data_IF_060071330889
#
_entry.id   IF_060071330889
#
_cell.length_a   1.000
_cell.length_b   1.000
_cell.length_c   1.000
_cell.angle_alpha   90.00
_cell.angle_beta   90.00
_cell.angle_gamma   90.00
#
_symmetry.space_group_name_H-M   'P 1'
#
loop_
_entity.id
_entity.type
_entity.pdbx_description
1 polymer ?
#
# COMPACT_ATOMS: atom_id res chain seq x y z
N UNK A 1 -31.94 35.94 -7.54
CA UNK A 1 -31.03 35.87 -7.05
C UNK A 1 -30.16 34.74 -6.63
N UNK A 2 -29.73 34.22 -7.37
CA UNK A 2 -28.83 32.64 -7.44
C UNK A 2 -27.47 33.34 -6.55
N UNK A 3 -27.06 32.53 -5.75
CA UNK A 3 -25.48 32.99 -5.42
C UNK A 3 -25.10 31.72 -6.04
N UNK A 4 -24.21 33.17 -6.79
CA UNK A 4 -23.27 32.85 -7.53
C UNK A 4 -22.34 31.28 -7.21
N UNK A 5 -22.01 30.36 -8.12
CA UNK A 5 -20.68 29.32 -7.57
C UNK A 5 -19.75 30.00 -8.23
N UNK A 6 -18.68 30.35 -6.74
CA UNK A 6 -17.55 30.67 -7.03
C UNK A 6 -16.85 29.67 -7.85
N UNK A 7 -16.30 30.81 -9.21
CA UNK A 7 -15.44 30.15 -9.58
C UNK A 7 -14.44 29.78 -9.32
N UNK A 8 -13.91 28.63 -9.70
CA UNK A 8 -12.64 28.16 -9.39
C UNK A 8 -11.83 28.03 -8.24
N UNK A 9 -11.72 27.32 -7.03
CA UNK A 9 -10.88 26.55 -6.55
C UNK A 9 -11.03 25.04 -6.80
N UNK A 10 -9.87 24.69 -7.83
CA UNK A 10 -9.46 23.50 -8.27
C UNK A 10 -9.19 22.82 -7.19
N UNK A 11 -8.50 23.26 -6.33
CA UNK A 11 -7.37 22.93 -5.51
C UNK A 11 -8.23 22.03 -3.83
N UNK A 12 -7.61 21.24 -3.15
CA UNK A 12 -8.05 20.64 -2.24
C UNK A 12 -8.32 21.60 -1.02
N UNK A 13 -9.27 22.18 -0.26
CA UNK A 13 -9.78 22.88 1.02
C UNK A 13 -9.15 21.88 2.03
N UNK A 14 -7.98 22.16 3.31
CA UNK A 14 -8.05 20.95 4.31
C UNK A 14 -9.71 21.28 5.40
N UNK A 15 -10.30 22.32 5.09
CA UNK A 15 -11.34 22.95 5.97
C UNK A 15 -12.62 21.84 5.40
N UNK A 16 -12.78 21.24 4.37
CA UNK A 16 -13.90 20.44 4.01
C UNK A 16 -14.11 19.35 4.89
N UNK A 17 -13.08 18.42 5.26
CA UNK A 17 -13.57 17.73 6.03
C UNK A 17 -12.63 17.16 7.09
N UNK A 18 -12.58 16.62 8.34
CA UNK A 18 -12.14 16.08 9.63
C UNK A 18 -11.14 15.16 9.05
N UNK A 19 -11.28 14.83 7.63
CA UNK A 19 -10.10 13.32 7.37
C UNK A 19 -9.78 14.07 6.24
N UNK A 20 -8.51 13.49 5.75
CA UNK A 20 -7.70 13.93 4.78
C UNK A 20 -8.03 13.15 3.08
N UNK A 21 -9.52 13.74 2.54
CA UNK A 21 -10.15 12.98 1.60
C UNK A 21 -9.36 12.27 0.25
N UNK A 22 -8.10 13.12 0.15
CA UNK A 22 -7.07 13.10 -0.90
C UNK A 22 -6.96 11.64 -0.69
N UNK A 23 -6.05 11.34 0.48
CA UNK A 23 -5.49 9.86 1.06
C UNK A 23 -6.69 9.12 0.68
N UNK A 24 -8.08 9.53 0.94
CA UNK A 24 -9.60 8.42 0.81
C UNK A 24 -9.20 8.14 -0.61
N UNK A 25 -9.28 8.89 -1.44
CA UNK A 25 -9.36 8.34 -2.53
C UNK A 25 -8.27 7.92 -3.63
N UNK A 26 -7.14 8.47 -2.85
CA UNK A 26 -5.96 7.45 -2.96
C UNK A 26 -6.19 6.05 -3.27
N UNK A 27 -6.30 5.77 -1.92
CA UNK A 27 -6.67 4.16 -1.32
C UNK A 27 -7.63 3.17 -2.22
N UNK A 28 -8.84 4.25 -2.46
CA UNK A 28 -9.89 3.56 -3.35
C UNK A 28 -8.98 3.36 -4.74
N UNK A 29 -8.49 4.25 -5.51
CA UNK A 29 -8.12 3.84 -6.89
C UNK A 29 -7.24 2.51 -6.55
N UNK A 30 -6.63 2.85 -5.88
CA UNK A 30 -5.62 1.34 -5.12
C UNK A 30 -6.33 0.13 -5.04
N UNK A 31 -7.35 0.26 -4.34
CA UNK A 31 -8.33 -0.76 -4.12
C UNK A 31 -9.30 -1.12 -5.52
N UNK A 32 -10.04 -0.16 -6.41
CA UNK A 32 -10.11 -0.51 -7.68
C UNK A 32 -9.47 -0.72 -8.70
N UNK A 33 -8.47 -0.57 -8.81
CA UNK A 33 -6.62 -0.92 -9.66
C UNK A 33 -6.59 -2.80 -8.94
N UNK A 34 -6.32 -3.12 -7.75
CA UNK A 34 -6.52 -4.22 -7.03
C UNK A 34 -7.56 -5.04 -7.86
N UNK A 35 -8.83 -4.51 -7.31
CA UNK A 35 -9.48 -5.56 -8.44
C UNK A 35 -9.46 -5.75 -9.77
N UNK A 36 -8.93 -4.69 -10.75
CA UNK A 36 -8.87 -4.99 -11.73
C UNK A 36 -7.84 -5.74 -12.45
N UNK A 37 -6.68 -5.82 -11.25
CA UNK A 37 -5.65 -7.05 -11.50
C UNK A 37 -5.87 -8.20 -11.72
N UNK A 38 -6.99 -8.77 -11.15
CA UNK A 38 -7.56 -9.80 -10.66
C UNK A 38 -8.64 -9.79 -11.75
N UNK A 39 -9.20 -9.20 -12.62
CA UNK A 39 -9.78 -9.41 -13.90
C UNK A 39 -8.98 -10.00 -14.96
N UNK A 40 -8.55 -11.02 -15.06
CA UNK A 40 -7.76 -11.59 -15.89
C UNK A 40 -7.52 -11.57 -17.44
N UNK A 41 -9.30 -12.13 -17.29
CA UNK A 41 -9.76 -12.67 -18.61
C UNK A 41 -10.38 -11.91 -19.53
N UNK A 42 -10.49 -10.27 -18.90
CA UNK A 42 -11.06 -8.85 -19.39
C UNK A 42 -10.11 -7.94 -19.92
N UNK A 43 -10.28 -7.37 -20.77
CA UNK A 43 -9.09 -6.32 -21.74
C UNK A 43 -9.11 -5.36 -20.20
N UNK A 44 -9.55 -4.89 -19.43
CA UNK A 44 -9.38 -4.38 -18.06
C UNK A 44 -8.49 -4.52 -17.17
N UNK A 45 -7.57 -6.07 -17.16
CA UNK A 45 -6.12 -6.67 -16.97
C UNK A 45 -5.00 -5.77 -17.99
N UNK A 46 -5.40 -4.52 -18.47
CA UNK A 46 -4.38 -3.79 -19.72
C UNK A 46 -3.73 -2.96 -18.17
N UNK A 47 -4.78 -2.35 -17.53
CA UNK A 47 -4.64 -1.80 -16.63
C UNK A 47 -3.89 -2.03 -15.35
N UNK A 48 -3.30 -3.45 -15.49
CA UNK A 48 -2.28 -4.26 -13.88
C UNK A 48 -1.66 -2.81 -13.65
N UNK A 49 -0.91 -2.11 -14.19
CA UNK A 49 0.73 -1.44 -13.80
C UNK A 49 -0.28 -0.10 -13.50
N UNK A 50 0.56 0.29 -12.37
CA UNK A 50 -0.10 1.86 -11.71
C UNK A 50 1.15 2.49 -12.43
N UNK A 51 2.28 2.81 -12.34
CA UNK A 51 3.20 3.64 -12.78
C UNK A 51 4.91 3.39 -12.55
N UNK A 52 4.90 2.43 -13.89
CA UNK A 52 6.27 2.38 -14.13
C UNK A 52 6.14 0.30 -13.24
N UNK A 53 7.19 0.72 -12.31
CA UNK A 53 7.75 -0.95 -11.82
C UNK A 53 6.85 -1.39 -10.79
N UNK A 54 5.58 0.05 -10.25
CA UNK A 54 5.01 0.01 -9.39
C UNK A 54 3.70 -0.46 -8.76
N UNK A 55 3.17 -1.36 -7.95
CA UNK A 55 1.87 -1.81 -8.31
C UNK A 55 0.61 -1.20 -7.32
N UNK A 56 -0.90 -1.31 -7.92
CA UNK A 56 -1.58 -0.50 -6.16
C UNK A 56 -1.46 -0.78 -5.39
N UNK A 57 -0.91 -2.48 -4.69
CA UNK A 57 -1.02 -3.27 -3.43
C UNK A 57 0.42 -2.24 -2.65
N UNK A 58 1.62 -2.00 -3.45
CA UNK A 58 2.77 -1.17 -2.83
C UNK A 58 2.02 0.17 -2.28
N UNK A 59 1.60 0.75 -3.01
CA UNK A 59 0.79 2.19 -3.11
C UNK A 59 -0.20 2.34 -1.60
N UNK A 60 -0.85 0.91 -1.78
CA UNK A 60 -1.97 1.23 -0.86
C UNK A 60 -1.53 0.90 0.86
N UNK A 61 -0.50 -0.18 0.65
CA UNK A 61 0.40 0.08 2.17
C UNK A 61 0.48 0.81 2.66
N UNK A 62 1.47 1.83 1.39
CA UNK A 62 1.96 3.04 1.59
C UNK A 62 1.14 4.01 2.51
N UNK A 63 -0.14 4.07 1.46
CA UNK A 63 -1.23 5.43 2.25
C UNK A 63 -1.81 4.73 3.23
N UNK A 64 -1.57 3.30 3.72
CA UNK A 64 -2.45 3.02 4.73
C UNK A 64 -1.66 3.02 5.88
N UNK A 65 -0.71 3.12 6.18
CA UNK A 65 0.49 3.18 6.67
C UNK A 65 0.42 4.64 7.32
N UNK A 66 0.41 5.73 6.27
CA UNK A 66 0.33 6.91 6.60
C UNK A 66 -0.55 7.59 6.97
N UNK A 67 -2.02 6.88 6.58
CA UNK A 67 -3.29 7.26 7.55
C UNK A 67 -3.17 6.49 8.78
N UNK A 68 -2.63 5.66 9.03
CA UNK A 68 -3.03 5.35 10.39
C UNK A 68 -1.67 5.97 11.42
N UNK A 69 -0.81 6.58 10.87
CA UNK A 69 -0.17 7.69 11.41
C UNK A 69 -0.56 9.29 11.58
N UNK A 70 -1.23 9.20 10.49
CA UNK A 70 -2.44 10.67 11.02
C UNK A 70 -3.13 10.36 12.35
N UNK A 71 -3.49 9.37 11.81
CA UNK A 71 -5.40 9.16 12.97
C UNK A 71 -5.17 8.72 14.25
N UNK A 72 -4.47 7.50 14.29
CA UNK A 72 -4.20 6.75 15.19
C UNK A 72 -2.68 7.98 15.91
N UNK A 73 -1.84 8.07 15.54
CA UNK A 73 -1.20 8.96 16.24
C UNK A 73 -1.71 10.26 17.03
N UNK A 74 -2.35 10.83 16.13
CA UNK A 74 -3.25 12.00 16.87
C UNK A 74 -4.01 11.53 18.19
N UNK A 75 -4.41 10.59 17.72
CA UNK A 75 -5.72 9.68 18.77
C UNK A 75 -4.78 9.16 19.99
N UNK A 76 -4.08 8.40 19.98
CA UNK A 76 -2.69 8.05 20.67
C UNK A 76 -2.30 9.07 22.01
N UNK A 77 -1.65 10.27 21.43
CA UNK A 77 -1.58 11.35 22.11
C UNK A 77 -2.73 11.88 23.21
N UNK A 78 -4.04 11.72 22.29
CA UNK A 78 -5.39 12.55 23.31
C UNK A 78 -5.45 10.94 24.14
N UNK A 79 -6.03 10.73 23.74
CA UNK A 79 -6.80 9.38 24.13
C UNK A 79 -6.06 8.14 25.30
N UNK A 80 -4.54 8.18 24.60
CA UNK A 80 -3.68 6.78 25.60
C UNK A 80 -3.20 5.86 24.23
N UNK A 81 -2.38 5.63 24.68
CA UNK A 81 -1.60 4.42 23.41
C UNK A 81 -2.64 2.86 23.83
N UNK A 82 -2.88 2.50 25.07
CA UNK A 82 -3.82 1.23 25.13
C UNK A 82 -4.65 1.27 24.43
N UNK A 83 -6.01 2.30 24.24
CA UNK A 83 -7.14 2.67 23.72
C UNK A 83 -7.17 2.30 22.32
N UNK A 84 -6.22 3.02 21.47
CA UNK A 84 -6.04 3.06 20.42
C UNK A 84 -5.17 1.63 19.53
N UNK A 85 -4.66 0.99 20.81
CA UNK A 85 -3.84 -0.34 20.16
C UNK A 85 -4.73 -1.06 20.63
N UNK A 86 -5.46 -0.89 21.16
CA UNK A 86 -7.58 -2.10 21.29
C UNK A 86 -7.75 -1.78 20.06
N UNK A 87 -8.16 -0.68 19.66
CA UNK A 87 -9.05 -0.25 18.53
C UNK A 87 -8.63 -1.13 17.23
N UNK A 88 -7.15 -0.66 16.91
CA UNK A 88 -6.74 -1.10 16.09
C UNK A 88 -6.07 -2.63 15.44
N UNK A 89 -5.88 -3.44 17.19
CA UNK A 89 -5.97 -4.79 17.53
C UNK A 89 -7.20 -5.76 17.36
N UNK A 90 -8.37 -4.65 17.21
CA UNK A 90 -9.76 -5.50 16.97
C UNK A 90 -9.64 -5.06 15.62
N UNK A 91 -9.65 -4.13 14.85
CA UNK A 91 -9.67 -4.12 13.52
C UNK A 91 -8.77 -5.03 12.94
N UNK A 92 -7.51 -5.17 12.92
CA UNK A 92 -6.97 -6.53 12.27
C UNK A 92 -7.50 -7.70 12.44
N UNK A 93 -8.17 -7.76 13.58
CA UNK A 93 -8.94 -9.29 14.47
C UNK A 93 -10.04 -9.45 13.15
N UNK A 94 -10.66 -8.35 13.01
CA UNK A 94 -12.14 -8.08 12.06
C UNK A 94 -11.83 -8.78 11.01
N UNK A 95 -10.63 -7.81 10.71
CA UNK A 95 -10.05 -8.26 9.01
C UNK A 95 -9.69 -9.45 8.48
N UNK A 96 -8.55 -9.88 10.11
CA UNK A 96 -8.21 -11.34 9.88
C UNK A 96 -9.33 -12.95 9.54
N UNK A 97 -10.59 -12.61 10.49
CA UNK A 97 -11.71 -13.17 10.60
C UNK A 97 -12.36 -13.17 8.86
N UNK A 98 -12.81 -11.81 8.81
CA UNK A 98 -13.50 -11.99 7.76
C UNK A 98 -12.34 -12.14 6.31
N UNK A 99 -11.06 -12.50 6.37
CA UNK A 99 -10.23 -12.87 5.30
C UNK A 99 -10.69 -14.46 5.22
N UNK A 100 -10.58 -15.09 7.16
CA UNK A 100 -10.95 -16.45 6.79
C UNK A 100 -12.05 -16.88 6.25
N UNK A 101 -13.11 -16.22 6.86
CA UNK A 101 -14.43 -16.23 6.35
C UNK A 101 -14.33 -16.71 5.00
N UNK A 102 -13.64 -15.64 3.94
CA UNK A 102 -13.38 -15.94 2.76
C UNK A 102 -12.80 -16.75 2.09
N UNK A 103 -11.83 -17.27 2.66
CA UNK A 103 -11.29 -18.55 2.86
C UNK A 103 -11.72 -19.70 2.52
N UNK A 104 -12.67 -19.70 4.06
CA UNK A 104 -13.14 -21.01 3.94
C UNK A 104 -14.79 -20.98 3.26
N UNK A 105 -15.34 -19.91 2.43
CA UNK A 105 -16.10 -19.67 1.72
C UNK A 105 -15.73 -20.26 0.50
N UNK A 106 -14.40 -19.69 -0.43
CA UNK A 106 -13.82 -20.27 -1.57
C UNK A 106 -13.58 -21.87 -1.45
N UNK A 107 -12.86 -22.04 -0.26
CA UNK A 107 -12.51 -23.74 -0.47
C UNK A 107 -13.84 -24.45 -0.10
N UNK A 108 -15.13 -24.12 0.47
CA UNK A 108 -16.31 -24.65 0.34
C UNK A 108 -17.11 -25.04 -1.27
N UNK A 109 -16.80 -23.63 -1.56
CA UNK A 109 -17.54 -23.71 -3.17
C UNK A 109 -16.66 -24.38 -3.84
N UNK A 110 -15.19 -24.70 -3.61
CA UNK A 110 -13.80 -25.77 -4.59
C UNK A 110 -14.57 -27.02 -4.15
N UNK A 111 -15.05 -27.19 -2.86
CA UNK A 111 -14.91 -28.71 -2.26
C UNK A 111 -16.50 -29.61 -3.00
N UNK A 112 -17.44 -28.51 -3.11
CA UNK A 112 -19.09 -28.57 -3.65
C UNK A 112 -18.68 -28.59 -4.91
N UNK A 113 -17.69 -28.46 -5.68
CA UNK A 113 -17.95 -28.65 -7.19
C UNK A 113 -18.51 -27.37 -8.39
N UNK A 114 -19.00 -25.82 -7.33
CA UNK A 114 -19.05 -24.50 -7.70
C UNK A 114 -18.46 -24.15 -8.50
N UNK A 115 -16.54 -24.31 -7.92
CA UNK A 115 -15.44 -23.83 -8.90
C UNK A 115 -15.01 -25.06 -8.98
N UNK A 116 -13.97 -24.85 -10.19
CA UNK A 116 -13.12 -25.55 -11.05
C UNK A 116 -11.80 -26.85 -9.83
N UNK A 117 -12.02 -27.81 -9.85
CA UNK A 117 -11.20 -28.20 -8.98
C UNK A 117 -9.68 -27.45 -9.40
N UNK A 118 -9.03 -27.42 -8.02
CA UNK A 118 -7.75 -26.76 -7.77
C UNK A 118 -7.66 -25.65 -8.20
N UNK A 119 -9.15 -24.78 -8.48
CA UNK A 119 -8.82 -23.44 -9.03
C UNK A 119 -8.22 -22.66 -7.42
N UNK A 120 -8.84 -22.47 -6.06
CA UNK A 120 -8.52 -21.93 -5.21
C UNK A 120 -7.38 -22.41 -3.99
N UNK A 121 -7.78 -23.82 -3.77
CA UNK A 121 -7.00 -24.61 -3.04
C UNK A 121 -5.61 -25.35 -3.41
N UNK A 122 -5.72 -25.59 -4.65
CA UNK A 122 -4.49 -25.73 -5.67
C UNK A 122 -3.44 -24.78 -5.40
N UNK A 123 -3.98 -23.84 -5.03
CA UNK A 123 -3.02 -22.25 -4.99
C UNK A 123 -2.74 -22.22 -3.70
N UNK A 124 -2.68 -23.20 -2.92
CA UNK A 124 -1.92 -23.27 -1.51
C UNK A 124 -0.74 -23.44 -1.79
N UNK A 125 -0.25 -22.75 -1.21
CA UNK A 125 2.27 -23.38 -1.07
C UNK A 125 1.85 -24.36 -0.20
N UNK A 126 2.22 -25.99 -0.41
CA UNK A 126 2.68 -27.05 0.43
C UNK A 126 1.57 -27.79 0.73
N UNK A 127 0.20 -27.20 0.03
CA UNK A 127 -0.96 -28.23 -0.11
C UNK A 127 -2.30 -27.72 1.61
N UNK A 128 -3.09 -27.85 1.30
CA UNK A 128 -3.91 -27.71 2.27
C UNK A 128 -4.12 -28.64 2.91
N UNK A 129 -3.73 -28.58 4.38
CA UNK A 129 -4.40 -28.79 5.64
C UNK A 129 -5.29 -27.86 6.70
N UNK A 130 -6.05 -28.59 7.84
CA UNK A 130 -6.54 -27.57 8.85
C UNK A 130 -6.08 -26.43 9.35
N UNK A 131 -4.72 -26.83 9.75
CA UNK A 131 -3.88 -25.74 10.70
C UNK A 131 -3.65 -24.84 9.35
N UNK A 132 -3.44 -25.07 8.59
CA UNK A 132 -3.12 -24.13 7.39
C UNK A 132 -3.93 -22.63 6.92
N UNK A 133 -5.26 -22.57 7.49
CA UNK A 133 -6.08 -22.02 7.24
C UNK A 133 -5.84 -20.65 8.17
N UNK A 134 -4.76 -20.87 9.51
CA UNK A 134 -4.68 -19.86 10.18
C UNK A 134 -3.14 -18.96 10.06
N UNK A 135 -2.73 -19.81 8.82
CA UNK A 135 -1.60 -19.19 8.40
C UNK A 135 -1.29 -17.62 7.60
N UNK A 136 -0.58 -17.19 7.67
CA UNK A 136 -0.22 -15.87 7.07
C UNK A 136 -0.44 -16.21 5.20
N UNK A 137 0.03 -17.29 4.63
CA UNK A 137 0.67 -18.16 3.80
C UNK A 137 -0.32 -18.16 3.09
N UNK A 138 -1.63 -17.51 2.75
CA UNK A 138 -3.22 -18.00 1.91
C UNK A 138 -2.81 -17.81 0.61
N UNK A 139 -3.98 -18.61 -0.28
CA UNK A 139 -4.06 -18.52 -2.36
C UNK A 139 -3.79 -16.31 -2.32
N UNK A 140 -3.01 -17.45 -3.11
CA UNK A 140 -2.44 -15.69 -3.70
C UNK A 140 -3.76 -14.70 -4.03
N UNK A 141 -4.81 -15.03 -4.27
CA UNK A 141 -5.80 -13.80 -4.02
C UNK A 141 -6.14 -13.15 -3.03
N UNK A 142 -5.87 -13.95 -1.88
CA UNK A 142 -6.27 -13.31 -0.74
C UNK A 142 -5.03 -13.49 0.43
N UNK A 143 -4.06 -13.52 -0.34
CA UNK A 143 -2.27 -13.64 0.25
C UNK A 143 -1.98 -12.77 0.73
N UNK A 144 -2.63 -11.11 0.37
CA UNK A 144 -2.50 -9.74 0.42
C UNK A 144 -2.84 -9.18 2.12
N UNK A 145 -4.10 -10.04 2.50
CA UNK A 145 -5.09 -9.29 3.38
C UNK A 145 -3.78 -9.85 5.21
N UNK A 146 -3.27 -11.14 5.44
CA UNK A 146 -2.64 -11.42 6.25
C UNK A 146 -1.62 -10.57 6.53
N UNK A 147 -1.20 -10.23 5.49
CA UNK A 147 0.45 -9.06 5.38
C UNK A 147 -0.02 -7.95 5.82
N UNK A 148 -1.35 -7.11 5.22
CA UNK A 148 -2.21 -5.98 6.27
C UNK A 148 -2.27 -6.30 7.38
N UNK A 149 -2.35 -7.23 7.78
CA UNK A 149 -2.86 -7.60 9.27
C UNK A 149 -1.97 -7.77 10.17
N UNK A 150 -0.73 -8.16 9.80
CA UNK A 150 0.43 -8.24 10.48
C UNK A 150 0.63 -6.88 10.83
N UNK A 151 0.78 -6.19 9.93
CA UNK A 151 1.56 -4.50 9.95
C UNK A 151 0.53 -4.18 11.11
N UNK A 152 -0.84 -3.95 10.81
CA UNK A 152 -1.67 -3.02 11.67
C UNK A 152 -1.57 -4.22 13.06
N UNK A 153 -1.28 -5.30 13.52
CA UNK A 153 -0.74 -5.99 14.59
C UNK A 153 0.20 -5.28 15.39
N UNK A 154 1.40 -4.87 14.36
CA UNK A 154 2.56 -4.36 14.67
C UNK A 154 2.55 -3.15 14.88
N UNK A 155 0.89 -2.33 14.61
CA UNK A 155 1.05 -0.94 14.78
C UNK A 155 1.04 0.05 16.53
N UNK A 156 0.63 -0.97 17.13
CA UNK A 156 1.23 -0.55 18.74
C UNK A 156 2.75 -0.29 19.10
N UNK A 157 3.30 -1.52 18.41
CA UNK A 157 4.34 -1.02 18.72
C UNK A 157 5.43 0.06 18.29
N UNK A 158 4.80 0.53 16.94
CA UNK A 158 5.57 1.18 16.08
C UNK A 158 4.63 2.94 16.34
N UNK A 159 3.56 2.78 17.23
CA UNK A 159 3.21 4.09 17.60
C UNK A 159 3.84 4.06 18.99
N UNK A 160 4.29 3.07 20.03
CA UNK A 160 5.01 3.64 21.11
C UNK A 160 6.64 4.07 20.67
N UNK A 161 7.00 3.56 19.94
CA UNK A 161 8.31 4.13 19.73
C UNK A 161 7.92 5.88 18.68
N UNK A 162 7.12 5.94 18.15
CA UNK A 162 6.64 7.42 17.25
C UNK A 162 6.40 8.53 18.42
N UNK A 163 5.61 7.59 19.60
CA UNK A 163 5.54 8.66 20.66
C UNK A 163 6.45 9.44 21.56
N UNK A 164 7.16 8.07 21.93
CA UNK A 164 8.55 8.03 22.62
C UNK A 164 9.60 8.70 22.15
N UNK A 165 9.18 9.49 20.72
CA UNK A 165 10.24 10.48 20.13
C UNK A 165 11.37 9.61 19.22
N UNK A 166 11.25 8.29 18.87
CA UNK A 166 12.37 7.24 18.21
C UNK A 166 11.73 7.04 16.96
N UNK A 167 11.51 8.26 16.10
CA UNK A 167 11.25 7.67 15.02
C UNK A 167 12.13 7.41 14.22
N UNK A 168 13.44 7.73 14.51
CA UNK A 168 14.77 7.40 13.40
C UNK A 168 15.14 5.64 13.79
N UNK A 169 14.70 5.33 15.26
CA UNK A 169 14.76 3.80 15.76
C UNK A 169 14.24 3.24 14.47
N UNK A 170 12.76 3.72 14.55
CA UNK A 170 11.74 2.70 13.95
C UNK A 170 12.14 2.67 12.75
N UNK A 171 12.78 3.74 11.92
CA UNK A 171 13.34 3.81 10.71
C UNK A 171 14.33 2.80 10.12
N UNK A 172 15.30 2.99 11.02
CA UNK A 172 16.23 2.18 11.10
C UNK A 172 16.30 0.80 11.51
N UNK A 173 15.07 0.54 11.92
CA UNK A 173 14.82 -1.44 11.93
C UNK A 173 13.94 -1.45 10.86
N UNK A 174 13.49 -0.75 10.34
CA UNK A 174 12.44 -1.31 9.41
C UNK A 174 13.48 -0.92 8.17
N UNK A 175 14.17 -0.74 7.83
CA UNK A 175 15.48 -0.03 6.10
C UNK A 175 16.17 -1.35 6.70
N UNK A 176 16.34 -1.77 8.02
CA UNK A 176 17.86 -2.39 8.55
C UNK A 176 16.87 -3.57 8.27
N UNK A 177 15.76 -4.06 8.68
CA UNK A 177 15.05 -5.65 8.00
C UNK A 177 15.13 -5.57 6.94
N UNK A 178 14.83 -4.48 5.79
CA UNK A 178 14.37 -4.71 4.63
C UNK A 178 15.87 -4.72 3.38
N UNK A 179 16.81 -4.04 4.32
CA UNK A 179 18.08 -4.09 3.69
C UNK A 179 18.94 -5.38 3.55
N UNK A 180 18.56 -6.34 5.36
CA UNK A 180 19.14 -7.76 5.50
C UNK A 180 18.21 -8.52 4.61
N UNK A 181 17.58 -8.67 4.16
CA UNK A 181 16.02 -9.26 3.47
C UNK A 181 16.77 -9.18 2.09
N UNK A 182 17.19 -8.18 1.24
CA UNK A 182 17.74 -7.27 0.65
C UNK A 182 18.84 -7.93 -0.38
N UNK A 183 19.84 -7.85 0.63
CA UNK A 183 20.89 -8.33 0.38
C UNK A 183 21.80 -9.56 0.91
N UNK A 184 21.20 -10.01 1.68
CA UNK A 184 21.11 -11.30 2.47
C UNK A 184 20.27 -12.36 2.37
N UNK A 185 19.34 -11.96 1.23
CA UNK A 185 18.02 -13.36 1.11
C UNK A 185 17.44 -13.75 2.34
N UNK A 186 17.59 -13.04 3.50
CA UNK A 186 17.03 -13.54 4.72
C UNK A 186 15.42 -13.55 4.68
N UNK A 187 14.90 -13.99 3.77
CA UNK A 187 13.28 -14.89 4.14
C UNK A 187 13.53 -14.83 5.48
N UNK A 188 12.69 -14.40 6.40
CA UNK A 188 12.01 -14.75 7.43
C UNK A 188 11.05 -15.83 7.34
N UNK A 189 12.05 -16.84 7.54
CA UNK A 189 11.29 -18.24 7.56
C UNK A 189 10.53 -18.87 8.52
N UNK A 190 9.58 -17.41 9.13
CA UNK A 190 8.50 -17.99 10.20
C UNK A 190 7.49 -18.22 9.45
N UNK A 191 7.21 -19.84 10.41
CA UNK A 191 6.52 -20.96 9.12
C UNK A 191 4.68 -20.23 9.24
N UNK A 192 4.39 -19.70 10.45
CA UNK A 192 3.69 -19.08 10.26
C UNK A 192 3.16 -17.89 9.63
N UNK A 193 4.36 -17.18 9.13
CA UNK A 193 4.11 -15.36 9.01
C UNK A 193 4.40 -15.64 7.54
N UNK A 194 5.60 -16.55 7.07
CA UNK A 194 6.28 -16.34 5.74
C UNK A 194 6.29 -17.54 5.18
N UNK A 195 5.75 -18.50 4.03
CA UNK A 195 5.69 -19.60 3.45
C UNK A 195 5.66 -19.24 1.95
N UNK A 196 5.23 -18.47 1.61
CA UNK A 196 4.94 -18.23 -0.32
C UNK A 196 5.96 -17.00 -0.39
N UNK A 197 5.90 -16.80 -1.50
CA UNK A 197 7.27 -16.18 -2.71
C UNK A 197 6.69 -14.39 -2.08
N UNK A 198 5.10 -13.67 -2.58
CA UNK A 198 4.53 -12.70 -3.08
C UNK A 198 4.74 -11.67 -2.45
N UNK A 199 4.95 -11.78 -1.58
CA UNK A 199 4.78 -10.79 -0.59
C UNK A 199 5.36 -10.64 0.81
N UNK A 200 6.78 -10.26 0.98
CA UNK A 200 7.47 -11.05 1.71
C UNK A 200 7.25 -10.21 2.92
N UNK A 201 6.48 -10.17 4.89
CA UNK A 201 6.99 -9.58 5.65
C UNK A 201 7.85 -8.33 5.73
N UNK A 202 8.83 -8.84 5.62
CA UNK A 202 10.68 -8.39 5.78
C UNK A 202 10.45 -6.86 4.95
N UNK A 203 10.33 -7.26 3.84
CA UNK A 203 10.84 -6.27 3.19
C UNK A 203 9.22 -5.04 2.75
N UNK A 204 7.68 -5.96 3.00
CA UNK A 204 6.78 -5.47 2.63
C UNK A 204 6.79 -4.40 3.91
N UNK A 205 7.01 -4.22 5.34
CA UNK A 205 7.20 -3.51 6.07
C UNK A 205 7.36 -2.02 6.07
N UNK A 206 8.64 -1.82 5.10
CA UNK A 206 9.25 -0.76 4.54
C UNK A 206 8.20 0.15 4.33
N UNK A 207 7.03 0.22 3.37
CA UNK A 207 6.05 0.99 2.96
C UNK A 207 5.15 1.00 3.87
N UNK A 208 4.73 0.46 4.75
CA UNK A 208 3.82 0.77 5.79
C UNK A 208 4.68 1.90 6.58
N UNK A 209 5.27 0.83 7.49
CA UNK A 209 5.91 2.13 8.57
C UNK A 209 6.87 3.05 8.24
N UNK A 210 7.28 3.07 7.09
CA UNK A 210 7.90 4.83 6.23
C UNK A 210 6.27 5.32 5.72
N UNK A 211 5.45 5.07 5.94
CA UNK A 211 4.33 5.69 5.08
C UNK A 211 3.67 6.26 6.49
N UNK A 212 3.96 5.10 8.06
CA UNK A 212 3.47 5.43 9.43
C UNK A 212 4.49 6.94 9.69
N UNK A 213 5.18 6.86 9.59
CA UNK A 213 5.98 7.93 10.38
C UNK A 213 6.08 9.23 9.44
N UNK A 214 5.71 8.81 7.98
CA UNK A 214 5.54 10.20 7.38
C UNK A 214 3.84 11.00 7.86
N UNK A 215 3.20 9.94 8.05
CA UNK A 215 1.86 10.38 8.18
C UNK A 215 1.56 10.87 9.82
N UNK A 216 2.68 10.41 10.52
CA UNK A 216 2.45 11.12 11.75
C UNK A 216 3.24 12.16 12.54
N UNK A 217 4.16 12.68 11.38
CA UNK A 217 4.97 13.85 11.15
C UNK A 217 4.80 14.58 10.41
N UNK A 218 3.28 14.20 9.84
CA UNK A 218 2.53 15.14 8.05
C UNK A 218 2.84 17.18 8.69
N UNK A 219 2.47 17.27 9.73
CA UNK A 219 2.22 18.31 10.39
C UNK A 219 3.72 19.43 10.14
N UNK A 220 4.48 19.03 10.36
CA UNK A 220 5.76 19.43 10.31
C UNK A 220 6.62 19.11 9.14
N UNK A 221 6.13 17.97 8.57
CA UNK A 221 6.86 17.82 7.07
C UNK A 221 5.96 19.05 5.98
N UNK A 222 4.72 19.41 5.95
CA UNK A 222 3.63 19.85 5.27
C UNK A 222 4.13 21.40 5.31
N UNK A 223 4.94 22.25 6.57
CA UNK A 223 5.49 23.55 6.37
C UNK A 223 6.49 23.23 5.76
N UNK A 224 7.65 22.44 5.36
CA UNK A 224 9.09 22.30 4.60
C UNK A 224 8.12 21.79 2.88
N UNK A 225 7.07 21.10 3.04
CA UNK A 225 6.50 21.02 2.06
C UNK A 225 6.08 21.52 0.70
N UNK A 226 5.48 22.80 1.56
CA UNK A 226 5.02 23.90 0.80
C UNK A 226 6.00 25.04 0.34
N UNK A 227 7.57 24.48 0.68
CA UNK A 227 8.23 25.62 0.00
C UNK A 227 9.13 24.90 -1.14
N UNK A 228 8.81 23.89 -1.47
CA UNK A 228 9.17 22.86 -3.10
C UNK A 228 7.85 22.78 -3.39
N UNK A 229 6.61 22.99 -3.06
CA UNK A 229 5.75 22.21 -3.89
C UNK A 229 5.01 23.36 -5.03
N UNK A 230 6.51 23.75 -5.84
CA UNK A 230 5.61 24.77 -6.85
C UNK A 230 5.51 23.90 -8.21
N UNK A 231 5.10 24.91 -9.40
CA UNK A 231 5.26 24.49 -10.36
C UNK A 231 6.09 22.95 -11.12
N UNK A 232 7.66 23.64 -11.27
CA UNK A 232 8.73 23.42 -11.56
C UNK A 232 8.85 21.79 -11.07
N UNK A 233 8.66 21.71 -9.82
CA UNK A 233 8.69 20.81 -8.85
C UNK A 233 7.38 19.50 -9.42
N UNK A 234 5.95 20.15 -9.39
CA UNK A 234 5.29 19.26 -10.49
C UNK A 234 5.48 18.69 -11.77
N UNK A 235 6.10 19.37 -12.53
CA UNK A 235 7.13 18.63 -13.66
C UNK A 235 7.93 17.71 -13.29
N UNK A 236 8.77 17.89 -12.47
CA UNK A 236 9.94 16.69 -12.59
C UNK A 236 9.34 15.84 -11.77
N UNK A 237 8.52 15.77 -11.04
CA UNK A 237 7.44 14.78 -10.40
C UNK A 237 7.10 14.14 -11.65
N UNK A 238 6.37 14.56 -12.64
CA UNK A 238 5.36 14.05 -13.24
C UNK A 238 6.21 13.69 -14.82
N UNK A 239 8.02 13.72 -14.99
CA UNK A 239 9.04 13.86 -15.83
C UNK A 239 9.42 12.41 -15.21
N UNK A 240 9.67 12.27 -14.11
CA UNK A 240 10.12 11.26 -13.16
C UNK A 240 9.08 9.91 -13.07
N UNK A 241 7.97 10.08 -13.09
CA UNK A 241 7.01 9.04 -13.06
C UNK A 241 7.00 8.49 -14.47
N UNK A 242 7.11 9.48 -15.62
CA UNK A 242 6.91 9.11 -16.82
C UNK A 242 7.87 8.15 -17.36
N UNK A 243 9.56 8.64 -17.13
CA UNK A 243 10.41 8.24 -17.21
C UNK A 243 10.31 6.61 -16.31
N UNK A 244 9.91 6.52 -15.22
CA UNK A 244 9.85 5.27 -14.49
C UNK A 244 8.60 3.87 -15.58
N UNK A 245 7.49 4.86 -16.30
CA UNK A 245 6.61 4.23 -17.41
C UNK A 245 7.66 3.62 -18.54
N UNK A 246 8.70 4.69 -18.81
CA UNK A 246 9.16 4.88 -19.92
C UNK A 246 10.22 3.48 -20.16
N UNK A 247 10.81 3.41 -18.98
CA UNK A 247 11.81 2.68 -18.63
C UNK A 247 11.60 1.47 -18.56
N UNK A 248 10.88 1.21 -17.91
CA UNK A 248 9.62 0.12 -18.01
C UNK A 248 9.18 -0.71 -19.65
N UNK A 249 8.56 -0.15 -20.24
CA UNK A 249 8.11 -0.34 -21.33
C UNK A 249 9.53 -0.63 -22.40
N UNK A 250 10.82 0.32 -22.14
CA UNK A 250 11.66 0.06 -22.87
C UNK A 250 12.55 -1.40 -22.64
N UNK A 251 12.05 -1.83 -21.42
CA UNK A 251 12.62 -3.55 -20.42
C UNK A 251 11.70 -4.26 -21.40
N UNK A 252 10.42 -3.87 -21.04
CA UNK A 252 9.29 -5.01 -21.44
C UNK A 252 9.30 -5.41 -22.58
N UNK A 253 9.80 -4.41 -24.25
CA UNK A 253 9.82 -4.11 -25.24
C UNK A 253 11.87 -4.85 -26.09
N UNK A 254 12.51 -5.21 -24.76
CA UNK A 254 13.43 -5.84 -24.87
C UNK A 254 14.59 -4.40 -25.56
N UNK A 255 13.86 -3.45 -25.33
CA UNK A 255 14.98 -2.64 -25.58
C UNK A 255 16.32 -2.00 -24.77
N UNK A 256 15.91 -2.44 -23.14
CA UNK A 256 16.93 -2.41 -22.41
C UNK A 256 17.39 -3.42 -21.71
N UNK A 257 18.00 -4.01 -21.98
CA UNK A 257 18.28 -5.43 -21.66
C UNK A 257 19.41 -4.73 -20.03
N UNK A 258 18.49 -5.52 -19.02
CA UNK A 258 19.15 -5.16 -17.38
C UNK A 258 19.60 -6.89 -16.74
N UNK A 259 20.71 -7.44 -17.06
CA UNK A 259 21.59 -8.54 -16.53
C UNK A 259 20.23 -9.05 -14.97
N UNK A 260 19.96 -10.39 -15.39
CA UNK A 260 18.50 -10.89 -14.60
C UNK A 260 18.89 -10.29 -13.03
N UNK A 261 20.20 -10.55 -12.58
CA UNK A 261 20.60 -10.37 -11.04
C UNK A 261 20.26 -9.17 -10.71
N UNK A 262 20.43 -8.20 -11.70
CA UNK A 262 20.07 -6.66 -11.23
C UNK A 262 18.91 -6.18 -11.29
N UNK A 263 18.02 -6.94 -12.12
CA UNK A 263 16.56 -6.77 -12.62
C UNK A 263 16.37 -7.37 -11.24
N UNK A 264 16.24 -8.66 -10.34
CA UNK A 264 16.00 -9.10 -9.10
C UNK A 264 15.85 -7.83 -7.98
N UNK A 265 17.35 -7.43 -8.00
CA UNK A 265 17.96 -6.52 -7.22
C UNK A 265 17.40 -5.03 -7.44
N UNK A 266 17.53 -4.61 -8.13
CA UNK A 266 16.57 -2.99 -8.07
C UNK A 266 14.98 -2.94 -9.09
N UNK A 267 14.83 -4.12 -9.38
CA UNK A 267 12.79 -3.68 -9.80
C UNK A 267 12.20 -4.76 -9.10
N UNK A 268 12.62 -5.69 -8.58
CA UNK A 268 12.01 -6.92 -7.52
C UNK A 268 11.41 -6.57 -6.38
N UNK A 269 9.80 -7.20 -7.09
CA UNK A 269 8.58 -6.97 -6.41
C UNK A 269 8.63 -7.40 -5.15
N UNK A 270 8.85 -8.60 -5.01
CA UNK A 270 9.24 -9.59 -4.07
C UNK A 270 10.11 -8.79 -2.50
N UNK A 271 11.00 -8.71 -2.88
CA UNK A 271 12.13 -7.64 -2.21
C UNK A 271 11.92 -6.30 -2.32
N UNK A 272 10.62 -5.40 -2.81
CA UNK A 272 10.80 -4.59 -3.18
C UNK A 272 12.40 -3.65 -3.24
N UNK A 273 12.41 -4.03 -4.33
CA UNK A 273 14.09 -3.18 -5.19
C UNK A 273 14.07 -1.88 -4.88
N UNK A 274 15.11 -0.88 -4.44
CA UNK A 274 15.20 0.02 -4.51
C UNK A 274 14.82 0.95 -5.51
N UNK A 275 15.24 1.05 -6.57
CA UNK A 275 14.24 1.71 -7.84
C UNK A 275 12.66 1.67 -7.41
N UNK A 276 12.03 0.41 -7.44
CA UNK A 276 10.34 0.38 -6.73
C UNK A 276 10.43 0.86 -5.48
N UNK A 277 11.00 1.60 -4.75
CA UNK A 277 10.48 2.27 -3.40
C UNK A 277 10.86 3.87 -4.22
N UNK A 278 12.08 4.31 -4.85
CA UNK A 278 11.66 5.56 -5.42
C UNK A 278 10.96 5.84 -6.36
N UNK A 279 10.47 4.76 -7.45
CA UNK A 279 9.27 5.13 -8.09
C UNK A 279 8.00 5.16 -7.30
N UNK A 280 7.78 4.26 -6.16
CA UNK A 280 6.73 4.84 -5.29
C UNK A 280 7.01 6.24 -4.67
N UNK A 281 7.70 6.37 -4.48
CA UNK A 281 7.93 7.59 -3.83
C UNK A 281 7.63 8.68 -4.94
N UNK A 282 7.94 8.79 -5.57
CA UNK A 282 8.20 9.65 -6.44
C UNK A 282 6.59 9.76 -7.24
N UNK A 283 5.82 8.71 -7.70
CA UNK A 283 4.35 8.74 -8.13
C UNK A 283 3.51 8.70 -7.23
N UNK A 284 3.47 8.65 -6.04
CA UNK A 284 2.81 8.51 -4.92
C UNK A 284 3.12 10.59 -4.62
N UNK A 285 3.95 10.80 -4.25
CA UNK A 285 3.97 12.34 -4.70
C UNK A 285 3.22 13.35 -5.53
N UNK A 286 3.51 12.67 -6.84
CA UNK A 286 2.81 13.34 -8.11
C UNK A 286 1.18 13.54 -8.03
N UNK A 287 0.80 11.89 -7.74
CA UNK A 287 -0.97 12.17 -7.24
C UNK A 287 -1.34 12.37 -6.13
N UNK A 288 -0.72 12.29 -5.37
CA UNK A 288 -0.72 13.63 -4.05
C UNK A 288 -1.25 14.56 -4.27
N UNK A 289 0.19 15.43 -5.18
CA UNK A 289 -0.08 16.82 -5.61
C UNK A 289 -1.17 16.98 -6.96
N UNK A 290 -1.16 16.02 -7.65
CA UNK A 290 -2.60 16.11 -8.78
C UNK A 290 -3.62 16.07 -8.05
N UNK A 291 -4.44 15.21 -6.98
CA UNK A 291 -5.17 15.09 -5.90
C UNK A 291 -5.55 16.48 -5.10
N UNK A 292 -4.23 17.44 -4.79
CA UNK A 292 -4.26 18.28 -4.21
C UNK A 292 -4.62 19.78 -5.17
N UNK A 293 -4.02 19.66 -6.34
CA UNK A 293 -4.68 20.44 -7.52
C UNK A 293 -5.57 20.88 -8.31
N UNK A 294 -6.16 19.50 -8.57
CA UNK A 294 -7.30 19.50 -9.52
C UNK A 294 -8.04 18.36 -8.64
N UNK A 295 -8.86 19.04 -7.53
CA UNK A 295 -9.26 18.45 -6.36
C UNK A 295 -10.87 17.94 -6.85
N UNK A 296 -11.48 19.40 -7.00
CA UNK A 296 -12.80 19.42 -7.37
C UNK A 296 -13.20 18.53 -9.08
N UNK A 297 -12.10 18.59 -9.67
CA UNK A 297 -12.84 17.92 -11.17
C UNK A 297 -12.83 16.86 -10.99
N UNK A 298 -11.20 15.97 -9.77
CA UNK A 298 -11.18 14.28 -9.63
C UNK A 298 -12.30 13.85 -8.60
N UNK A 299 -12.43 14.65 -7.77
CA UNK A 299 -13.82 14.49 -7.26
C UNK A 299 -15.29 14.04 -7.72
N UNK A 300 -15.84 15.24 -8.47
CA UNK A 300 -16.60 15.24 -9.47
C UNK A 300 -16.44 13.74 -10.37
N UNK A 301 -15.23 13.92 -11.04
CA UNK A 301 -15.32 12.60 -12.12
C UNK A 301 -15.37 11.17 -11.44
N UNK A 302 -14.82 11.41 -10.36
CA UNK A 302 -14.91 9.94 -9.52
C UNK A 302 -14.57 9.88 -8.19
N UNK A 303 -15.04 10.91 -7.54
CA UNK A 303 -15.64 10.60 -6.17
C UNK A 303 -16.82 9.72 -5.51
N UNK A 304 -17.46 9.14 -6.45
CA UNK A 304 -18.79 8.46 -5.72
C UNK A 304 -18.57 7.03 -5.85
N UNK A 305 -17.68 6.69 -6.36
CA UNK A 305 -16.85 5.48 -6.29
C UNK A 305 -15.40 5.09 -5.84
N UNK A 306 -14.66 6.19 -5.85
CA UNK A 306 -13.52 6.07 -4.97
C UNK A 306 -13.62 6.69 -3.45
N UNK A 307 -14.51 7.46 -3.06
CA UNK A 307 -15.00 7.91 -1.34
C UNK A 307 -15.62 6.80 -0.78
N UNK A 308 -15.23 6.09 0.54
CA UNK A 308 -16.08 6.07 1.19
C UNK A 308 -17.50 6.89 2.14
#
# INVERSE_FOLDING_TARGET
>A
MSPGLREDDWTYDPAESRRDLRLDFLRGLCLLKMVFNHLWHTPLHVVQQWLGYVTAAEAFFFISGAVVGIVHGRRARQQGLGVVSRQVLTRALQLYLANLAFVFLFASMEASGWLAKNWYLGLWSGGFHGLALFRFDQPYYLAVLPRYVAFLALTPLALWCLLRRRSLWLLAATFGVWGANLLLGLRLKVPILEVGRDFPIASWQVLFFVGMVLGFHRQRLAQGWRRLSGGPWLVGLAAGAVGFVLLRRAQEAGMLSIPGHWVHFLVGREQLGPLRLLNLAVTFTFLFELTHRYWSPLKTAAGRVLLP
#
